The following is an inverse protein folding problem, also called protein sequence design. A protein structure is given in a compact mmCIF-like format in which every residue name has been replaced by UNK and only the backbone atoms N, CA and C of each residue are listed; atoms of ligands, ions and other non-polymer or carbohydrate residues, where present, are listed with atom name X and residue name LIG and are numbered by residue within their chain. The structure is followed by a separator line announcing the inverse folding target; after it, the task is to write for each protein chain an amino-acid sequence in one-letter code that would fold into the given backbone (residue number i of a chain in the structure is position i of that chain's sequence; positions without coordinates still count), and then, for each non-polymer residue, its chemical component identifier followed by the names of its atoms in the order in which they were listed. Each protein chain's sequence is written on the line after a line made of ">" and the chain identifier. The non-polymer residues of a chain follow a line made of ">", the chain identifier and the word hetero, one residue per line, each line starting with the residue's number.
data_IF_990120036271
#
_entry.id   IF_990120036271
#
_cell.length_a   1.000
_cell.length_b   1.000
_cell.length_c   1.000
_cell.angle_alpha   90.00
_cell.angle_beta   90.00
_cell.angle_gamma   90.00
#
_symmetry.space_group_name_H-M   'P 1'
#
loop_
_entity.id
_entity.type
_entity.pdbx_description
1 polymer ?
#
# COMPACT_ATOMS: atom_id res chain seq x y z
N UNK A 1 -5.74 17.68 -22.12
CA UNK A 1 -7.15 16.98 -22.19
C UNK A 1 -7.23 17.02 -20.72
N UNK A 2 -8.35 17.31 -20.36
CA UNK A 2 -9.03 17.44 -18.65
C UNK A 2 -8.96 15.71 -17.83
N UNK A 3 -8.13 15.44 -17.58
CA UNK A 3 -8.31 13.80 -16.66
C UNK A 3 -8.94 14.25 -15.91
N UNK A 4 -10.23 12.92 -16.26
CA UNK A 4 -10.86 12.57 -15.43
C UNK A 4 -10.28 12.47 -13.65
N UNK A 5 -10.67 13.54 -12.74
CA UNK A 5 -10.60 13.11 -11.40
C UNK A 5 -10.91 11.58 -10.97
N UNK A 6 -10.17 10.49 -10.84
CA UNK A 6 -10.47 9.49 -10.56
C UNK A 6 -11.20 9.59 -9.08
N UNK A 7 -12.44 8.79 -8.97
CA UNK A 7 -13.24 9.03 -7.81
C UNK A 7 -12.65 8.55 -6.31
N UNK A 8 -11.73 8.08 -6.70
CA UNK A 8 -10.81 7.33 -5.32
C UNK A 8 -9.89 8.74 -5.08
N UNK A 9 -9.71 9.42 -5.98
CA UNK A 9 -8.46 10.88 -5.34
C UNK A 9 -9.15 12.10 -4.91
N UNK A 10 -11.02 12.14 -5.07
CA UNK A 10 -11.61 12.66 -4.55
C UNK A 10 -12.02 12.54 -2.65
N UNK A 11 -11.96 11.02 -2.36
CA UNK A 11 -11.78 10.54 -0.97
C UNK A 11 -10.35 10.94 -0.27
N UNK A 12 -9.39 10.29 -1.03
CA UNK A 12 -8.10 10.62 -0.40
C UNK A 12 -7.81 12.13 -0.10
N UNK A 13 -8.14 12.64 -1.14
CA UNK A 13 -7.71 14.32 -0.63
C UNK A 13 -8.45 15.01 0.15
N UNK A 14 -10.28 14.30 0.60
CA UNK A 14 -10.84 14.97 1.56
C UNK A 14 -10.87 14.67 3.21
N UNK A 15 -10.13 13.36 3.39
CA UNK A 15 -9.34 12.48 4.86
C UNK A 15 -8.15 12.82 5.52
N UNK A 16 -7.35 14.15 4.85
CA UNK A 16 -5.75 13.66 5.54
C UNK A 16 -5.58 13.99 6.79
N UNK A 17 -6.50 14.66 7.29
CA UNK A 17 -6.09 14.38 8.78
C UNK A 17 -6.49 13.85 9.83
N UNK A 18 -7.46 12.54 9.56
CA UNK A 18 -7.35 11.78 10.77
C UNK A 18 -7.44 10.76 9.59
N UNK A 19 -6.75 10.26 8.55
CA UNK A 19 -6.48 9.10 8.13
C UNK A 19 -5.81 7.72 8.70
N UNK A 20 -4.89 8.58 9.34
CA UNK A 20 -3.46 7.70 10.10
C UNK A 20 -4.56 6.45 11.13
N UNK A 21 -4.99 7.98 12.01
CA UNK A 21 -5.75 7.63 13.49
C UNK A 21 -6.70 6.63 13.10
N UNK A 22 -7.82 6.68 11.99
CA UNK A 22 -8.78 6.05 11.81
C UNK A 22 -7.97 4.36 11.23
N UNK A 23 -7.11 4.36 10.50
CA UNK A 23 -6.19 3.58 10.11
C UNK A 23 -6.08 2.40 11.23
N UNK A 24 -5.73 3.33 12.49
CA UNK A 24 -4.64 2.44 13.46
C UNK A 24 -5.81 2.12 14.72
N UNK A 25 -7.15 2.83 14.32
CA UNK A 25 -8.26 1.63 14.98
C UNK A 25 -9.03 1.07 14.64
N UNK A 26 -8.80 0.88 13.49
CA UNK A 26 -9.96 -0.12 12.17
C UNK A 26 -8.66 -1.13 12.46
N UNK A 27 -7.69 -1.02 13.09
CA UNK A 27 -6.25 -2.72 12.28
C UNK A 27 -6.03 -2.65 14.27
N UNK A 28 -6.89 -2.62 14.87
CA UNK A 28 -6.57 -2.01 16.55
C UNK A 28 -4.72 -1.64 16.70
N UNK A 29 -4.27 -1.22 15.99
CA UNK A 29 -2.54 -0.35 15.63
C UNK A 29 -2.03 -1.84 15.39
N UNK A 30 -2.31 -2.73 14.98
CA UNK A 30 -1.72 -3.70 13.99
C UNK A 30 -1.22 -3.10 13.08
N UNK A 31 -1.50 -1.89 12.06
CA UNK A 31 -1.26 -1.79 10.99
C UNK A 31 0.17 -1.53 11.06
N UNK A 32 0.78 -0.59 11.99
CA UNK A 32 2.13 -0.01 12.38
C UNK A 32 3.02 -1.18 12.03
N UNK A 33 2.64 -2.52 13.32
CA UNK A 33 3.36 -3.47 12.68
C UNK A 33 3.72 -4.26 11.82
N UNK A 34 2.67 -4.79 11.36
CA UNK A 34 2.61 -4.64 9.69
C UNK A 34 3.29 -3.94 9.06
N UNK A 35 3.51 -2.99 8.40
CA UNK A 35 4.33 -2.12 7.91
C UNK A 35 5.41 -2.04 8.26
N UNK A 36 6.32 -1.92 9.69
CA UNK A 36 7.13 -2.25 9.83
C UNK A 36 7.84 -3.88 9.02
N UNK A 37 6.75 -5.07 9.81
CA UNK A 37 7.33 -6.27 9.20
C UNK A 37 7.79 -6.09 7.34
N UNK A 38 6.87 -5.56 6.58
CA UNK A 38 6.92 -5.13 5.36
C UNK A 38 8.44 -4.61 5.21
N UNK A 39 8.52 -3.39 5.92
CA UNK A 39 9.66 -2.61 5.57
C UNK A 39 10.81 -3.70 5.62
N UNK A 40 11.52 -4.78 6.76
CA UNK A 40 12.38 -5.53 7.28
C UNK A 40 12.07 -6.36 5.71
N UNK A 41 10.64 -6.87 5.45
CA UNK A 41 11.23 -7.81 4.15
C UNK A 41 11.57 -7.21 2.81
N UNK A 42 11.01 -5.52 2.63
CA UNK A 42 11.57 -4.89 1.74
C UNK A 42 13.20 -4.88 1.92
N UNK A 43 13.67 -4.86 2.84
CA UNK A 43 15.07 -4.22 3.39
C UNK A 43 15.74 -5.83 3.13
N UNK A 44 15.85 -6.92 2.86
CA UNK A 44 16.38 -7.75 2.50
C UNK A 44 17.00 -7.88 1.23
N UNK A 45 18.52 -8.03 1.76
CA UNK A 45 19.30 -8.39 0.65
C UNK A 45 19.85 -6.37 0.11
N UNK A 46 19.79 -5.79 1.40
CA UNK A 46 20.21 -4.44 1.36
C UNK A 46 20.36 -3.75 -0.01
N UNK A 47 18.48 -3.68 -0.38
CA UNK A 47 18.49 -3.11 -1.55
C UNK A 47 18.91 -1.41 -1.28
N UNK A 48 19.56 -0.80 -2.42
CA UNK A 48 20.21 0.19 -2.82
C UNK A 48 19.02 1.61 -3.02
N UNK A 49 18.38 1.51 -3.85
CA UNK A 49 17.07 2.48 -4.74
C UNK A 49 15.79 1.27 -4.55
N UNK A 50 14.87 2.19 -3.65
CA UNK A 50 13.92 1.59 -2.73
C UNK A 50 12.13 2.39 -3.38
N UNK A 51 11.38 1.82 -3.45
CA UNK A 51 10.22 2.59 -3.44
C UNK A 51 9.03 2.07 -2.83
N UNK A 52 8.46 3.76 -1.93
CA UNK A 52 7.33 3.16 -1.69
C UNK A 52 5.96 3.92 -2.83
N UNK A 53 5.26 3.11 -2.62
CA UNK A 53 4.11 3.18 -4.11
C UNK A 53 2.75 3.54 -3.77
N UNK A 54 2.50 4.44 -3.88
CA UNK A 54 0.99 5.09 -3.11
C UNK A 54 1.35 5.38 -1.85
N UNK A 55 2.43 6.19 -1.24
CA UNK A 55 3.38 5.79 0.15
C UNK A 55 2.26 7.16 0.99
N UNK A 56 1.08 7.48 0.78
CA UNK A 56 0.11 8.39 1.42
C UNK A 56 1.00 9.45 2.17
N UNK A 57 0.44 9.11 3.80
CA UNK A 57 1.40 9.90 4.75
C UNK A 57 2.57 9.63 4.66
N UNK A 58 3.42 8.45 4.23
CA UNK A 58 5.13 8.50 4.09
C UNK A 58 5.37 7.59 5.48
N UNK A 59 4.27 6.87 5.74
CA UNK A 59 4.81 5.73 6.99
C UNK A 59 5.28 4.99 7.12
N UNK A 60 5.58 4.23 5.58
CA UNK A 60 6.30 2.89 5.33
C UNK A 60 7.40 3.58 4.82
N UNK A 61 7.76 4.63 3.97
CA UNK A 61 8.60 5.16 3.37
C UNK A 61 9.30 5.62 4.72
N UNK A 62 9.30 6.11 5.13
CA UNK A 62 10.02 6.47 6.51
C UNK A 62 10.74 5.60 7.48
N UNK A 63 9.94 4.18 7.79
CA UNK A 63 10.04 2.64 8.11
C UNK A 63 11.12 2.54 7.26
N UNK A 64 11.36 2.42 5.98
CA UNK A 64 12.05 1.94 5.53
C UNK A 64 13.64 2.90 5.48
N UNK A 65 13.13 4.66 5.60
CA UNK A 65 13.95 5.10 5.58
C UNK A 65 15.03 5.30 6.91
N UNK A 66 14.47 4.99 7.68
CA UNK A 66 15.24 4.55 9.26
C UNK A 66 16.53 3.54 9.92
N UNK A 67 15.88 1.97 8.35
CA UNK A 67 16.04 1.00 8.90
C UNK A 67 16.72 0.25 7.88
N UNK A 68 16.99 1.15 6.61
CA UNK A 68 17.79 1.04 5.21
C UNK A 68 19.47 1.50 5.35
N UNK A 69 20.08 0.71 4.34
CA UNK A 69 21.44 0.85 4.97
C UNK A 69 21.94 2.49 4.82
N UNK A 70 22.80 2.50 4.99
CA UNK A 70 23.12 4.34 4.76
C UNK A 70 23.23 4.83 3.75
N UNK A 71 23.43 3.66 2.64
CA UNK A 71 24.10 3.90 1.42
C UNK A 71 22.71 3.91 0.34
N UNK A 72 21.59 3.39 0.60
CA UNK A 72 20.75 3.14 0.22
C UNK A 72 19.65 4.30 -0.13
N UNK A 73 18.80 4.93 -0.75
CA UNK A 73 17.72 5.87 -1.32
C UNK A 73 16.38 5.59 -1.71
N UNK A 74 15.75 6.13 -0.21
CA UNK A 74 13.99 5.75 -0.22
C UNK A 74 13.45 6.96 -1.37
N UNK A 75 12.57 6.39 -2.15
CA UNK A 75 11.44 7.25 -2.47
C UNK A 75 9.86 6.86 -2.01
N UNK A 76 9.15 7.81 -1.74
CA UNK A 76 7.60 7.32 -1.79
C UNK A 76 7.34 8.58 -3.11
N UNK A 77 6.50 7.25 -3.63
CA UNK A 77 5.39 8.23 -4.68
C UNK A 77 4.42 8.35 -4.06
N UNK A 78 3.13 9.02 -4.42
CA UNK A 78 1.84 9.61 -4.32
C UNK A 78 1.18 10.27 -5.45
N UNK A 79 0.07 10.18 -5.92
CA UNK A 79 -0.70 10.77 -6.41
C UNK A 79 -1.59 12.57 -5.90
N UNK A 80 -1.38 12.04 -4.53
CA UNK A 80 -2.11 13.16 -3.83
C UNK A 80 -1.06 14.35 -3.00
N UNK A 81 -1.11 15.49 -3.94
CA UNK A 81 -0.20 16.56 -3.52
C UNK A 81 -0.72 16.86 -1.54
N UNK A 82 -1.98 16.87 -1.16
CA UNK A 82 -1.98 16.93 0.47
C UNK A 82 -1.29 15.71 1.35
N UNK A 83 -1.49 14.28 0.91
CA UNK A 83 -0.49 13.12 1.32
C UNK A 83 0.59 13.70 1.20
N UNK A 84 1.25 14.11 0.57
CA UNK A 84 2.81 14.37 0.35
C UNK A 84 3.38 15.41 1.24
N UNK A 85 2.54 16.73 1.41
CA UNK A 85 2.24 17.45 2.14
C UNK A 85 2.81 17.17 3.30
N UNK A 86 1.87 16.06 4.19
CA UNK A 86 2.37 15.57 5.42
C UNK A 86 3.25 14.40 5.60
N UNK A 87 3.42 13.40 4.31
CA UNK A 87 4.93 12.78 4.55
C UNK A 87 5.91 13.30 4.95
N UNK A 88 6.37 14.68 3.98
CA UNK A 88 7.44 15.50 4.14
C UNK A 88 7.52 16.06 5.05
N UNK A 89 6.00 16.38 6.18
CA UNK A 89 6.09 17.08 7.67
C UNK A 89 6.34 16.31 8.75
N UNK A 90 5.95 14.92 8.22
CA UNK A 90 6.74 13.78 9.06
C UNK A 90 7.83 13.02 9.07
N UNK A 91 8.49 13.10 7.83
CA UNK A 91 9.88 12.99 7.81
C UNK A 91 10.59 14.04 8.54
N UNK A 92 10.36 15.16 8.19
CA UNK A 92 11.19 16.17 8.98
C UNK A 92 11.74 16.32 10.41
N UNK A 93 10.24 15.53 11.20
CA UNK A 93 10.48 15.88 12.59
C UNK A 93 11.10 14.14 12.86
N UNK A 94 11.92 12.97 11.71
CA UNK A 94 12.34 12.38 12.11
C UNK A 94 13.53 12.00 11.67
N UNK A 95 13.95 11.32 12.82
CA UNK A 95 15.63 10.99 12.56
C UNK A 95 15.69 9.93 11.60
N UNK A 96 16.47 9.95 10.45
CA UNK A 96 16.33 8.75 9.42
C UNK A 96 17.79 8.78 9.16
N UNK A 97 18.17 7.72 8.70
CA UNK A 97 19.25 6.93 8.50
C UNK A 97 20.04 6.79 7.09
N UNK A 98 18.72 7.53 5.73
CA UNK A 98 18.94 7.61 4.81
C UNK A 98 18.24 8.55 4.08
N UNK A 99 18.80 8.87 2.86
CA UNK A 99 17.89 9.96 2.31
C UNK A 99 16.44 9.56 1.78
N UNK A 100 15.70 9.90 1.97
CA UNK A 100 14.64 10.36 1.72
C UNK A 100 13.71 10.98 1.07
N UNK A 101 12.87 11.16 -0.42
CA UNK A 101 12.55 11.28 -1.16
C UNK A 101 11.12 11.40 -1.26
N UNK A 102 10.21 12.69 -1.76
CA UNK A 102 8.63 12.65 -2.15
C UNK A 102 8.57 12.93 -3.40
N UNK A 103 7.96 11.97 -4.47
CA UNK A 103 7.28 12.64 -5.40
C UNK A 103 6.32 12.20 -5.54
N UNK A 104 5.40 13.30 -6.30
CA UNK A 104 4.21 13.36 -6.82
C UNK A 104 4.14 12.89 -8.55
N UNK A 105 3.41 11.98 -8.58
CA UNK A 105 3.07 10.76 -9.74
C UNK A 105 1.83 9.79 -9.91
N UNK A 106 1.98 9.16 -10.85
CA UNK A 106 0.85 8.64 -11.64
C UNK A 106 1.24 6.77 -11.79
N UNK A 107 1.12 5.72 -10.71
CA UNK A 107 1.61 4.77 -11.01
C UNK A 107 1.59 4.00 -12.17
N UNK A 108 0.21 4.45 -13.22
CA UNK A 108 0.10 4.26 -14.49
C UNK A 108 1.13 4.96 -15.81
N UNK A 109 2.18 6.16 -15.01
CA UNK A 109 3.15 6.46 -15.50
C UNK A 109 4.41 6.65 -14.86
N UNK A 110 4.92 5.93 -14.40
CA UNK A 110 6.30 6.05 -13.28
C UNK A 110 7.41 6.66 -13.82
N UNK A 111 7.53 8.18 -13.24
CA UNK A 111 8.88 8.70 -14.07
C UNK A 111 10.11 8.12 -13.33
N UNK A 112 10.64 6.78 -14.12
CA UNK A 112 11.23 6.21 -13.60
C UNK A 112 12.04 5.83 -14.87
N UNK A 113 13.41 4.76 -15.09
CA UNK A 113 14.01 4.04 -15.96
C UNK A 113 13.41 2.91 -15.34
N UNK A 114 13.39 1.54 -16.92
CA UNK A 114 13.25 0.07 -16.57
C UNK A 114 14.46 0.03 -15.58
N UNK A 115 13.71 -0.90 -14.78
CA UNK A 115 15.19 -1.79 -13.94
C UNK A 115 15.82 -0.92 -13.08
N UNK A 116 15.11 0.20 -12.53
CA UNK A 116 15.65 1.15 -11.67
C UNK A 116 15.59 0.69 -10.64
N UNK A 117 14.57 0.18 -9.80
CA UNK A 117 14.48 -0.54 -8.28
C UNK A 117 14.88 -1.43 -7.91
N UNK A 118 15.56 -1.93 -7.15
CA UNK A 118 15.69 -3.36 -6.34
C UNK A 118 14.37 -3.51 -5.59
N UNK A 119 13.67 -2.82 -4.73
CA UNK A 119 12.37 -3.30 -4.02
C UNK A 119 11.33 -2.31 -4.10
N UNK A 120 10.53 -2.77 -4.37
CA UNK A 120 8.96 -2.02 -4.26
C UNK A 120 8.40 -2.34 -3.20
N UNK A 121 8.08 -1.06 -2.28
CA UNK A 121 7.10 -1.69 -1.00
C UNK A 121 5.57 -0.81 -1.66
N UNK A 122 4.78 -1.91 -0.70
CA UNK A 122 3.37 -0.58 -0.63
C UNK A 122 2.52 -1.64 0.16
N UNK A 123 1.78 -0.44 0.84
CA UNK A 123 1.26 -0.41 2.12
C UNK A 123 -0.45 0.02 2.13
N UNK A 124 -1.28 -1.06 2.09
CA UNK A 124 -2.84 -0.83 2.41
C UNK A 124 -3.33 -0.06 1.23
N UNK A 125 -2.40 0.27 0.22
CA UNK A 125 -2.55 1.23 -0.97
C UNK A 125 -3.06 0.45 -2.13
N UNK A 126 -2.65 -1.26 -2.25
CA UNK A 126 -2.99 -2.15 -3.78
C UNK A 126 -3.81 -2.03 -3.36
N UNK A 127 -4.82 -2.56 -2.90
CA UNK A 127 -6.33 -2.34 -3.68
C UNK A 127 -7.10 -1.73 -4.57
N UNK A 128 -6.86 -0.42 -4.18
CA UNK A 128 -7.12 1.36 -4.94
C UNK A 128 -6.87 0.86 -6.80
N UNK A 129 -5.43 0.36 -6.66
CA UNK A 129 -4.78 -0.17 -7.95
C UNK A 129 -5.70 -0.81 -8.68
N UNK A 130 -6.19 -2.29 -7.89
CA UNK A 130 -7.05 -3.44 -8.31
C UNK A 130 -7.73 -3.95 -8.88
N UNK A 131 -8.75 -3.31 -7.12
CA UNK A 131 -10.00 -3.65 -7.02
C UNK A 131 -11.15 -2.58 -8.33
N UNK A 132 -11.92 -3.18 -8.87
CA UNK A 132 -12.45 -2.81 -9.89
C UNK A 132 -12.10 -1.85 -10.82
N UNK A 133 -10.69 -1.85 -11.26
CA UNK A 133 -9.72 -1.30 -11.31
C UNK A 133 -9.22 -1.44 -13.33
N UNK A 134 -9.94 -1.02 -14.19
CA UNK A 134 -9.38 -1.31 -15.64
C UNK A 134 -8.08 -1.41 -15.91
N UNK A 135 -7.62 -0.24 -15.26
CA UNK A 135 -5.83 0.40 -15.07
C UNK A 135 -4.89 -0.36 -14.42
N UNK A 136 -5.44 -2.03 -13.98
CA UNK A 136 -4.75 -2.33 -13.35
C UNK A 136 -3.56 -3.00 -13.79
N UNK A 137 -4.08 -3.61 -15.02
CA UNK A 137 -2.92 -4.05 -16.25
C UNK A 137 -1.78 -3.44 -16.38
N UNK A 138 -2.07 -1.97 -16.68
CA UNK A 138 -1.11 -0.89 -17.03
C UNK A 138 -0.53 -0.34 -15.56
N UNK A 139 -0.60 -0.41 -14.35
CA UNK A 139 -0.08 -0.32 -13.40
C UNK A 139 0.39 -1.02 -12.91
N UNK A 140 0.26 -2.66 -13.04
CA UNK A 140 1.36 -4.17 -13.07
C UNK A 140 2.35 -3.53 -13.95
N UNK A 141 2.25 -3.53 -14.70
CA UNK A 141 3.36 -3.33 -16.42
C UNK A 141 3.94 -2.46 -15.77
N UNK A 142 4.00 -1.04 -15.26
CA UNK A 142 4.64 0.08 -14.89
C UNK A 142 5.47 -0.62 -13.49
N UNK A 143 5.21 -1.29 -12.94
CA UNK A 143 5.52 -1.77 -11.69
C UNK A 143 6.46 -2.57 -12.07
N UNK A 144 6.67 -3.51 -12.84
CA UNK A 144 7.15 -4.58 -13.36
C UNK A 144 8.35 -4.16 -14.40
N UNK A 145 7.99 -2.83 -15.03
CA UNK A 145 9.29 -1.89 -15.96
C UNK A 145 10.29 -1.36 -15.28
N UNK A 146 9.88 -1.05 -13.87
CA UNK A 146 10.30 -0.29 -12.64
C UNK A 146 11.25 -1.43 -12.11
N UNK A 147 11.29 -2.26 -11.90
CA UNK A 147 11.90 -3.18 -10.82
C UNK A 147 12.64 -3.85 -11.64
N UNK A 148 13.86 -4.25 -11.03
CA UNK A 148 15.35 -4.79 -11.91
C UNK A 148 14.98 -6.14 -11.49
N UNK A 149 15.48 -6.99 -12.31
CA UNK A 149 15.52 -8.24 -12.83
C UNK A 149 15.96 -9.06 -11.01
N UNK A 150 15.22 -9.64 -10.68
CA UNK A 150 16.05 -10.44 -9.09
C UNK A 150 14.90 -9.22 -7.84
N UNK A 151 14.61 -8.09 -8.64
CA UNK A 151 14.12 -7.28 -7.83
C UNK A 151 12.77 -7.48 -6.88
N UNK A 152 12.41 -7.38 -5.99
CA UNK A 152 11.15 -7.79 -5.31
C UNK A 152 9.83 -5.95 -4.92
N UNK A 153 8.78 -7.18 -5.22
CA UNK A 153 7.93 -6.29 -5.04
C UNK A 153 6.50 -6.79 -3.67
N UNK A 154 7.02 -6.13 -2.36
CA UNK A 154 6.26 -5.93 -0.98
C UNK A 154 5.04 -5.55 -1.03
N UNK A 155 3.84 -6.00 -0.44
CA UNK A 155 2.95 -5.82 -0.66
C UNK A 155 2.01 -6.10 0.65
N UNK A 156 1.60 -5.32 1.49
CA UNK A 156 0.46 -5.73 2.90
C UNK A 156 -0.60 -5.22 2.64
N UNK A 157 -1.78 -5.73 2.68
CA UNK A 157 -2.94 -5.64 2.23
C UNK A 157 -4.15 -6.47 2.61
N UNK A 158 -5.22 -5.66 2.89
CA UNK A 158 -6.55 -6.15 3.30
C UNK A 158 -6.59 -7.95 2.35
N UNK A 159 -7.37 -9.14 2.95
CA UNK A 159 -7.18 -10.60 2.46
C UNK A 159 -8.40 -10.92 2.61
N UNK A 160 -9.02 -12.16 2.25
CA UNK A 160 -9.67 -12.80 2.49
C UNK A 160 -9.41 -13.93 3.61
N UNK A 161 -10.06 -14.22 5.31
CA UNK A 161 -9.36 -15.37 6.07
C UNK A 161 -9.88 -16.55 5.08
N UNK A 162 -9.00 -17.71 4.88
CA UNK A 162 -9.73 -18.92 4.30
C UNK A 162 -10.55 -19.66 4.95
N UNK A 163 -11.02 -19.18 5.86
CA UNK A 163 -11.94 -20.21 6.97
C UNK A 163 -13.15 -19.20 6.92
N UNK A 164 -14.19 -20.16 6.39
CA UNK A 164 -15.46 -19.15 5.87
C UNK A 164 -16.16 -18.69 7.36
N UNK A 165 -15.96 -19.06 8.57
CA UNK A 165 -16.86 -18.88 9.92
C UNK A 165 -15.90 -17.34 9.99
N UNK A 166 -14.54 -17.42 10.37
CA UNK A 166 -13.68 -15.99 10.60
C UNK A 166 -13.85 -15.18 9.38
N UNK A 167 -14.19 -15.42 8.20
CA UNK A 167 -14.07 -14.35 7.20
C UNK A 167 -15.84 -13.96 7.26
N UNK A 168 -16.91 -14.67 7.71
CA UNK A 168 -18.23 -13.76 8.18
C UNK A 168 -17.98 -12.83 8.96
N UNK A 169 -17.17 -13.26 10.41
CA UNK A 169 -17.10 -12.50 11.30
C UNK A 169 -16.37 -10.96 10.86
N UNK A 170 -15.32 -11.44 10.27
CA UNK A 170 -14.27 -10.08 9.35
C UNK A 170 -15.27 -9.36 8.51
N UNK A 171 -16.05 -10.03 7.65
CA UNK A 171 -17.01 -9.14 6.79
C UNK A 171 -18.32 -8.12 8.03
N UNK A 172 -18.59 -9.34 8.79
CA UNK A 172 -19.31 -8.60 9.96
C UNK A 172 -18.24 -7.53 10.52
N UNK A 173 -17.99 -7.41 10.98
CA UNK A 173 -16.52 -6.46 11.79
C UNK A 173 -16.86 -5.17 10.95
N UNK A 174 -16.08 -5.33 9.53
CA UNK A 174 -16.25 -4.56 8.73
C UNK A 174 -17.17 -3.43 8.36
N UNK A 175 -18.91 -4.38 8.02
CA UNK A 175 -20.21 -3.82 7.55
C UNK A 175 -20.51 -2.95 8.89
N UNK A 176 -20.38 -3.41 10.08
CA UNK A 176 -20.89 -3.21 11.61
C UNK A 176 -19.81 -1.78 12.32
N UNK A 177 -18.90 -2.19 12.30
CA UNK A 177 -18.23 -1.39 13.52
C UNK A 177 -17.21 -0.45 12.86
N UNK A 178 -16.62 -1.05 11.59
CA UNK A 178 -15.84 -0.01 10.59
C UNK A 178 -16.50 1.14 9.99
N UNK A 179 -17.50 0.76 9.47
CA UNK A 179 -18.42 1.51 8.77
C UNK A 179 -19.21 2.60 9.84
N UNK A 180 -19.84 2.23 10.88
CA UNK A 180 -20.37 3.17 11.75
C UNK A 180 -19.60 3.88 12.72
N UNK A 181 -18.18 3.44 12.83
CA UNK A 181 -17.01 4.38 13.16
C UNK A 181 -16.51 4.98 12.56
N UNK A 182 -16.41 4.88 11.25
CA UNK A 182 -15.94 5.45 10.11
C UNK A 182 -17.02 6.51 10.26
N UNK A 183 -18.31 6.85 9.69
CA UNK A 183 -19.45 7.41 9.69
C UNK A 183 -19.27 8.56 10.90
N UNK A 184 -18.87 8.06 12.17
CA UNK A 184 -19.27 9.12 13.43
C UNK A 184 -17.89 10.08 13.14
N UNK A 185 -16.48 9.40 13.24
CA UNK A 185 -15.80 10.06 13.10
C UNK A 185 -15.04 11.09 11.77
N UNK A 186 -15.45 10.65 10.69
CA UNK A 186 -15.31 11.52 9.58
C UNK A 186 -16.76 12.06 8.86
N UNK A 187 -16.90 13.09 8.38
CA UNK A 187 -18.03 13.79 7.21
C UNK A 187 -17.76 12.96 5.95
N UNK A 188 -17.04 11.64 5.74
CA UNK A 188 -17.01 11.37 4.82
C UNK A 188 -17.51 9.77 4.58
N UNK A 189 -19.10 9.36 4.87
CA UNK A 189 -19.66 8.47 4.67
C UNK A 189 -19.59 7.36 3.40
N UNK A 190 -19.23 8.13 2.55
CA UNK A 190 -18.90 7.17 1.02
C UNK A 190 -17.60 6.84 1.00
N UNK A 191 -16.69 7.68 1.41
CA UNK A 191 -15.24 7.23 1.62
C UNK A 191 -14.85 5.76 2.42
N UNK A 192 -15.95 5.84 3.41
CA UNK A 192 -15.62 4.42 4.87
C UNK A 192 -16.79 3.37 3.94
N UNK A 193 -17.94 3.40 3.04
CA UNK A 193 -18.24 2.64 2.15
C UNK A 193 -17.45 1.97 1.10
N UNK A 194 -16.82 2.61 0.60
CA UNK A 194 -16.05 2.46 -0.42
C UNK A 194 -14.99 1.47 0.15
N UNK A 195 -14.31 1.79 1.50
CA UNK A 195 -13.45 0.99 2.00
C UNK A 195 -13.69 -0.03 2.73
N UNK A 196 -14.63 -0.53 3.29
CA UNK A 196 -15.60 -1.65 3.94
C UNK A 196 -16.27 -2.81 2.74
N UNK A 197 -16.46 -1.99 1.76
CA UNK A 197 -16.91 -2.99 0.39
C UNK A 197 -15.54 -2.88 -0.47
N UNK A 198 -14.73 -2.94 -0.88
CA UNK A 198 -13.63 -2.84 -1.23
C UNK A 198 -12.56 -4.07 -0.72
N UNK A 199 -12.72 -3.75 0.98
CA UNK A 199 -11.62 -4.19 1.49
C UNK A 199 -12.54 -6.17 1.58
N UNK A 200 -13.62 -6.15 2.16
CA UNK A 200 -14.63 -7.13 1.95
C UNK A 200 -14.53 -8.05 0.66
N UNK A 201 -14.75 -7.26 -0.45
CA UNK A 201 -14.53 -8.11 -1.66
C UNK A 201 -12.85 -8.15 -2.49
N UNK A 202 -12.07 -8.22 -1.48
CA UNK A 202 -10.85 -8.00 -2.04
C UNK A 202 -10.18 -9.63 -2.24
N UNK A 203 -9.19 -9.52 -2.98
CA UNK A 203 -8.99 -10.77 -3.51
C UNK A 203 -8.14 -11.81 -1.99
N UNK A 204 -8.46 -12.92 -2.09
CA UNK A 204 -7.72 -13.91 -1.26
C UNK A 204 -6.15 -13.99 -1.71
N UNK A 205 -5.49 -14.58 -0.88
CA UNK A 205 -4.00 -14.36 -0.83
C UNK A 205 -3.54 -15.19 -2.20
N UNK A 206 -4.45 -16.45 -2.48
CA UNK A 206 -4.18 -16.79 -4.03
C UNK A 206 -4.47 -16.47 -5.04
N UNK A 207 -5.64 -15.70 -4.95
CA UNK A 207 -6.19 -14.61 -5.54
C UNK A 207 -5.38 -13.86 -6.20
N UNK A 208 -4.74 -13.35 -5.40
CA UNK A 208 -3.43 -12.20 -5.67
C UNK A 208 -2.30 -12.87 -5.81
N UNK A 209 -1.67 -13.49 -5.50
CA UNK A 209 -0.09 -14.33 -5.94
C UNK A 209 -1.02 -14.82 -7.55
N UNK A 210 -1.59 -15.02 -8.04
CA UNK A 210 -2.59 -15.50 -8.94
C UNK A 210 -1.84 -14.20 -10.21
N UNK A 211 -3.01 -13.04 -9.70
CA UNK A 211 -2.79 -11.96 -10.38
C UNK A 211 -1.35 -11.63 -10.63
N UNK A 212 -0.14 -11.41 -9.50
CA UNK A 212 0.60 -11.05 -9.52
C UNK A 212 1.95 -12.10 -10.42
N UNK A 213 1.43 -13.55 -10.81
CA UNK A 213 2.63 -14.19 -11.46
C UNK A 213 2.04 -13.87 -12.90
N UNK A 214 0.40 -13.96 -12.86
CA UNK A 214 0.13 -13.57 -14.73
C UNK A 214 0.80 -11.76 -15.18
N UNK A 215 1.03 -11.42 -13.92
CA UNK A 215 1.54 -9.72 -14.29
C UNK A 215 3.09 -10.17 -14.40
N UNK A 216 3.28 -11.31 -14.76
CA UNK A 216 5.11 -11.20 -14.90
C UNK A 216 5.95 -11.91 -13.67
N UNK A 217 5.55 -11.73 -12.69
CA UNK A 217 6.26 -12.09 -11.59
C UNK A 217 6.91 -13.72 -11.58
N UNK A 218 7.81 -13.90 -11.07
CA UNK A 218 8.50 -15.89 -11.17
C UNK A 218 7.93 -16.37 -9.65
N UNK A 219 8.12 -15.72 -8.89
CA UNK A 219 7.88 -16.19 -7.75
C UNK A 219 6.79 -15.40 -6.67
N UNK A 220 5.74 -15.99 -5.90
CA UNK A 220 5.22 -15.35 -4.83
C UNK A 220 5.44 -15.97 -3.28
N UNK A 221 5.80 -15.64 -2.58
CA UNK A 221 5.93 -16.08 -1.43
C UNK A 221 4.18 -15.31 -0.43
N UNK A 222 3.66 -15.78 0.43
CA UNK A 222 2.35 -15.27 1.28
C UNK A 222 3.18 -15.45 2.58
N UNK A 223 2.49 -13.82 3.53
CA UNK A 223 2.52 -14.70 5.41
C UNK A 223 1.06 -13.73 5.23
N UNK A 224 0.24 -14.97 5.52
CA UNK A 224 -1.14 -14.59 6.05
C UNK A 224 -0.86 -13.80 7.84
N UNK A 225 -1.56 -13.19 7.80
CA UNK A 225 -1.64 -12.19 9.30
C UNK A 225 -3.15 -12.07 9.99
N UNK A 226 -3.54 -11.76 10.86
CA UNK A 226 -4.69 -11.39 11.65
C UNK A 226 -5.79 -12.77 11.10
N UNK A 227 -5.28 -14.10 11.04
CA UNK A 227 -6.22 -15.14 10.54
C UNK A 227 -6.59 -15.00 9.24
N UNK A 228 -5.81 -14.01 7.94
CA UNK A 228 -6.49 -14.37 6.73
C UNK A 228 -6.39 -12.44 6.30
N UNK A 229 -7.23 -11.99 7.31
CA UNK A 229 -7.58 -10.90 7.18
C UNK A 229 -7.05 -9.87 6.43
N UNK A 230 -5.62 -10.34 6.87
CA UNK A 230 -4.69 -9.18 6.07
C UNK A 230 -3.30 -10.17 5.58
N UNK A 231 -2.84 -9.49 4.46
CA UNK A 231 -1.44 -10.92 3.98
C UNK A 231 -0.23 -10.04 3.60
N UNK A 232 0.64 -10.45 3.71
CA UNK A 232 2.11 -9.66 3.09
C UNK A 232 1.89 -10.92 2.02
N UNK A 233 2.57 -9.78 0.92
CA UNK A 233 3.16 -10.77 -0.51
C UNK A 233 4.36 -9.86 -1.06
N UNK A 234 5.31 -11.07 -1.27
CA UNK A 234 6.55 -10.98 -1.43
C UNK A 234 6.82 -12.11 -2.96
N UNK A 235 6.84 -10.96 -4.11
CA UNK A 235 6.64 -11.09 -5.37
C UNK A 235 8.21 -11.24 -5.83
N UNK A 236 8.68 -11.64 -6.56
CA UNK A 236 10.05 -11.67 -7.25
C UNK A 236 10.05 -11.41 -8.65
N UNK A 237 10.82 -10.47 -9.43
CA UNK A 237 10.50 -10.28 -11.14
C UNK A 237 11.70 -11.06 -11.61
#
# INVERSE_FOLDING_TARGET
>A
MVTEQKPLHKIFTAVPDRYDLINRIFTWGQDAKWRRKTAGLCLVNQPDKILDLCCGTGDLAIDLAKNAPVASNVTGLDYSPPMLAKARAKAARTALTTPLNFIHGDVGDLPFSNEYFDCIGISFAFRNLTYNNPNTPRYLAEIVRVLKKGGRFVIVESSQPPNKLLRSLDHLYLRTFVRWMGSALSHNKEAYKYLTESASKFYTAEELSDLLVKAGFKTVTVKRLMFGATAIHVATK
#
